data_IF_319573606491
#
_entry.id   IF_319573606491
#
_cell.length_a   1.000
_cell.length_b   1.000
_cell.length_c   1.000
_cell.angle_alpha   90.00
_cell.angle_beta   90.00
_cell.angle_gamma   90.00
#
_symmetry.space_group_name_H-M   'P 1'
#
loop_
_entity.id
_entity.type
_entity.pdbx_description
1 polymer ?
#
# COMPACT_ATOMS: atom_id res chain seq x y z
N UNK A 1 0.20 0.02 13.98
CA UNK A 1 -0.28 -0.56 12.91
C UNK A 1 -0.66 -2.44 13.23
N UNK A 2 -1.69 -3.09 13.11
CA UNK A 2 -1.71 -4.72 12.81
C UNK A 2 -0.42 -5.16 12.35
N UNK A 3 0.41 -4.52 11.36
CA UNK A 3 1.72 -5.25 10.68
C UNK A 3 2.77 -5.23 12.00
N UNK A 4 2.57 -4.21 12.84
CA UNK A 4 3.68 -4.23 13.75
C UNK A 4 3.47 -5.19 14.94
N UNK A 5 1.81 -5.11 15.48
CA UNK A 5 1.39 -5.88 16.62
C UNK A 5 1.83 -7.58 16.08
N UNK A 6 1.76 -8.19 14.85
CA UNK A 6 2.10 -9.13 14.37
C UNK A 6 3.27 -9.51 14.40
N UNK A 7 4.10 -8.58 13.96
CA UNK A 7 5.48 -8.62 13.39
C UNK A 7 6.40 -8.60 15.14
N UNK A 8 5.95 -7.79 15.83
CA UNK A 8 6.53 -7.34 16.80
C UNK A 8 5.91 -7.09 17.96
N UNK A 9 5.06 -8.08 18.61
CA UNK A 9 4.16 -7.93 19.87
C UNK A 9 4.67 -7.32 21.23
N UNK A 10 6.00 -7.11 21.67
CA UNK A 10 6.85 -6.65 22.70
C UNK A 10 6.45 -4.93 22.66
N UNK A 11 6.58 -4.74 20.86
CA UNK A 11 6.39 -3.32 20.90
C UNK A 11 4.60 -2.54 21.17
N UNK A 12 4.02 -3.55 21.25
CA UNK A 12 2.57 -2.76 20.74
C UNK A 12 1.81 -2.49 22.27
N UNK A 13 2.52 -2.40 23.27
CA UNK A 13 2.39 -2.16 23.77
C UNK A 13 2.64 -0.18 24.16
N UNK A 14 3.96 0.08 23.59
CA UNK A 14 4.46 1.00 22.93
C UNK A 14 4.71 1.61 21.86
N UNK A 15 3.42 1.72 20.86
CA UNK A 15 2.65 2.04 19.97
C UNK A 15 3.22 3.75 19.19
N UNK A 16 2.38 3.88 20.40
CA UNK A 16 2.78 5.74 20.21
C UNK A 16 4.02 6.18 20.19
N UNK A 17 5.28 5.53 21.34
CA UNK A 17 6.53 5.75 21.58
C UNK A 17 6.93 5.37 20.13
N UNK A 18 6.90 4.34 19.41
CA UNK A 18 7.04 4.01 17.86
C UNK A 18 7.30 4.64 16.99
N UNK A 19 5.81 5.01 17.11
CA UNK A 19 5.28 6.28 15.83
C UNK A 19 6.30 7.62 15.95
N UNK A 20 6.09 7.70 17.27
CA UNK A 20 6.82 8.91 17.15
C UNK A 20 8.38 9.03 17.01
N UNK A 21 8.88 7.94 17.30
CA UNK A 21 10.34 8.06 16.78
C UNK A 21 10.51 7.59 15.53
N UNK A 22 9.09 6.94 14.97
CA UNK A 22 9.66 6.87 13.30
C UNK A 22 9.27 7.91 12.74
N UNK A 23 8.87 8.82 13.22
CA UNK A 23 8.19 10.13 12.54
C UNK A 23 9.30 10.75 12.83
N UNK A 24 9.93 11.30 13.60
CA UNK A 24 11.64 12.14 14.01
C UNK A 24 12.50 11.02 13.13
N UNK A 25 12.70 10.17 13.03
CA UNK A 25 13.74 9.17 12.11
C UNK A 25 13.18 9.65 10.50
N UNK A 26 12.15 9.94 10.19
CA UNK A 26 11.66 10.33 8.42
C UNK A 26 11.88 11.69 8.81
N UNK A 27 11.77 12.35 9.57
CA UNK A 27 12.23 14.27 9.54
C UNK A 27 13.14 14.00 9.28
N UNK A 28 14.28 13.44 10.35
CA UNK A 28 15.59 13.96 10.24
C UNK A 28 16.52 13.09 8.66
N UNK A 29 15.94 12.09 8.40
CA UNK A 29 15.67 11.44 6.56
C UNK A 29 15.68 12.79 5.53
N UNK A 30 14.41 13.61 5.47
CA UNK A 30 14.31 14.55 4.79
C UNK A 30 14.88 16.00 5.40
N UNK A 31 15.36 16.19 6.17
CA UNK A 31 16.19 17.45 6.78
C UNK A 31 17.17 17.47 6.02
N UNK A 32 18.18 16.00 5.81
CA UNK A 32 19.39 15.52 5.00
C UNK A 32 19.47 15.94 4.02
N UNK A 33 18.36 15.78 2.94
CA UNK A 33 17.94 16.35 1.51
C UNK A 33 17.10 15.54 0.69
N UNK A 34 16.72 16.21 -0.08
CA UNK A 34 15.91 15.83 -0.67
C UNK A 34 16.06 14.90 -2.19
N UNK A 35 17.70 15.12 -2.46
CA UNK A 35 18.15 14.31 -3.36
C UNK A 35 18.45 12.71 -2.95
N UNK A 36 18.62 12.25 -1.74
CA UNK A 36 18.74 11.39 -1.34
C UNK A 36 17.40 10.50 -0.83
N UNK A 37 16.74 11.19 -0.38
CA UNK A 37 15.45 10.33 0.08
C UNK A 37 14.91 10.31 -1.60
N UNK A 38 14.72 10.69 -2.91
CA UNK A 38 14.25 9.95 -4.16
C UNK A 38 14.84 8.66 -3.80
N UNK A 39 16.26 8.88 -3.47
CA UNK A 39 16.96 7.49 -3.95
C UNK A 39 16.36 6.49 -3.22
N UNK A 40 16.15 6.33 -1.93
CA UNK A 40 15.41 5.79 -1.16
C UNK A 40 14.01 5.40 -1.73
N UNK A 41 13.82 6.13 -2.43
CA UNK A 41 11.84 6.13 -2.84
C UNK A 41 12.09 5.32 -4.29
N UNK A 42 12.71 5.05 -4.63
CA UNK A 42 13.04 3.89 -6.11
C UNK A 42 13.71 2.55 -4.89
N UNK A 43 14.56 2.63 -3.62
CA UNK A 43 14.31 1.42 -3.42
C UNK A 43 13.23 0.66 -2.50
N UNK A 44 12.29 1.71 -1.90
CA UNK A 44 11.14 1.11 -1.35
C UNK A 44 10.28 0.59 -2.52
N UNK A 45 10.24 1.60 -3.76
CA UNK A 45 9.22 0.92 -4.60
C UNK A 45 9.64 -0.09 -5.06
N UNK A 46 10.95 -0.68 -5.05
CA UNK A 46 11.46 -2.00 -5.74
C UNK A 46 10.95 -3.06 -4.63
N UNK A 47 11.25 -2.66 -3.97
CA UNK A 47 10.67 -3.24 -2.11
C UNK A 47 9.21 -3.59 -2.75
N UNK A 48 7.88 -3.05 -3.11
CA UNK A 48 6.75 -2.90 -2.84
C UNK A 48 6.20 -3.59 -4.52
N UNK A 49 7.22 -3.95 -5.32
CA UNK A 49 7.30 -4.47 -6.25
C UNK A 49 7.49 -5.85 -6.58
N UNK A 50 8.17 -5.73 -5.50
CA UNK A 50 8.50 -7.66 -5.11
C UNK A 50 7.47 -8.01 -4.32
N UNK A 51 6.78 -7.52 -3.54
CA UNK A 51 5.97 -7.69 -2.30
C UNK A 51 4.75 -7.72 -2.74
N UNK A 52 4.10 -6.95 -3.93
CA UNK A 52 3.07 -7.29 -4.92
C UNK A 52 3.33 -8.06 -5.89
N UNK A 53 4.11 -8.66 -6.15
CA UNK A 53 4.70 -9.79 -7.42
C UNK A 53 4.57 -11.19 -6.50
N UNK A 54 4.88 -11.22 -4.91
CA UNK A 54 5.05 -12.25 -4.10
C UNK A 54 3.59 -12.89 -3.68
N UNK A 55 2.79 -11.94 -3.97
CA UNK A 55 1.21 -12.14 -3.35
C UNK A 55 0.87 -12.44 -4.77
N UNK A 56 0.41 -12.14 -6.11
CA UNK A 56 -0.06 -12.22 -6.99
C UNK A 56 0.56 -13.72 -7.57
N UNK A 57 2.14 -14.13 -7.38
CA UNK A 57 2.43 -15.81 -7.28
C UNK A 57 1.87 -16.36 -6.54
N UNK A 58 1.97 -15.99 -5.24
CA UNK A 58 0.91 -16.78 -4.09
C UNK A 58 -0.24 -17.36 -4.51
N UNK A 59 -1.00 -16.08 -4.68
CA UNK A 59 -2.59 -15.90 -4.73
C UNK A 59 -3.22 -17.12 -6.00
N UNK A 60 -1.89 -16.28 -6.76
CA UNK A 60 -2.69 -17.25 -8.16
C UNK A 60 -2.43 -18.65 -8.36
N UNK A 61 -1.49 -19.18 -7.03
CA UNK A 61 -1.85 -20.92 -6.72
C UNK A 61 -2.37 -21.10 -5.93
N UNK A 62 -3.44 -20.38 -5.11
CA UNK A 62 -4.49 -20.49 -4.20
C UNK A 62 -5.35 -20.59 -4.92
N UNK A 63 -5.55 -20.10 -6.01
CA UNK A 63 -6.89 -19.11 -6.90
C UNK A 63 -7.86 -20.63 -7.26
N UNK A 64 -9.55 -20.70 -6.49
CA UNK A 64 -10.17 -21.60 -6.73
C UNK A 64 -11.68 -20.80 -7.45
N UNK A 65 -12.02 -21.00 -8.72
CA UNK A 65 -13.09 -20.80 -9.06
C UNK A 65 -14.26 -20.85 -8.32
N UNK A 66 -14.19 -21.67 -7.86
CA UNK A 66 -15.90 -22.17 -6.86
C UNK A 66 -15.72 -21.24 -5.55
N UNK A 67 -14.51 -20.46 -5.07
CA UNK A 67 -13.95 -19.78 -4.39
C UNK A 67 -14.69 -18.60 -4.66
N UNK A 68 -13.95 -17.92 -5.62
CA UNK A 68 -14.41 -16.73 -6.72
C UNK A 68 -16.17 -16.20 -6.64
N UNK A 69 -16.72 -17.93 -7.11
CA UNK A 69 -18.05 -17.86 -7.70
C UNK A 69 -18.98 -17.54 -6.14
N UNK A 70 -18.32 -18.09 -5.03
CA UNK A 70 -18.93 -17.98 -4.02
C UNK A 70 -18.89 -16.77 -3.44
N UNK A 71 -17.49 -16.08 -3.53
CA UNK A 71 -17.33 -14.67 -3.31
C UNK A 71 -18.33 -13.71 -3.94
N UNK A 72 -19.05 -13.60 -5.34
CA UNK A 72 -19.37 -12.85 -6.04
C UNK A 72 -20.51 -12.05 -5.10
N UNK A 73 -20.67 -12.17 -5.01
CA UNK A 73 -22.20 -11.17 -3.97
C UNK A 73 -21.56 -10.36 -2.98
N UNK A 74 -21.92 -9.03 -2.54
CA UNK A 74 -21.67 -8.47 -1.42
C UNK A 74 -21.90 -9.61 0.20
N UNK A 75 -21.43 -9.21 1.09
CA UNK A 75 -22.33 -9.79 2.14
C UNK A 75 -21.74 -8.20 3.26
N UNK A 76 -22.11 -7.58 2.90
CA UNK A 76 -21.89 -6.15 4.24
C UNK A 76 -22.08 -6.74 5.59
N UNK A 77 -21.32 -6.42 6.80
CA UNK A 77 -21.65 -6.53 7.81
C UNK A 77 -22.20 -5.95 8.57
N UNK A 78 -23.11 -5.88 9.60
CA UNK A 78 -23.94 -4.37 10.54
C UNK A 78 -22.86 -3.35 10.81
N UNK A 79 -23.57 -2.30 10.28
CA UNK A 79 -22.82 -0.70 10.39
C UNK A 79 -21.66 -0.60 9.24
N UNK A 80 -21.67 -1.96 8.09
CA UNK A 80 -21.27 -1.85 6.94
C UNK A 80 -22.30 -1.40 5.90
N UNK A 81 -21.87 -1.49 4.42
CA UNK A 81 -22.40 -1.05 3.07
C UNK A 81 -21.61 -1.04 1.96
N UNK A 82 -21.76 -0.77 1.01
CA UNK A 82 -21.34 -0.04 -0.32
C UNK A 82 -19.99 0.88 0.23
N UNK A 83 -20.82 2.67 0.38
CA UNK A 83 -20.99 3.24 0.64
C UNK A 83 -19.76 3.71 1.56
N UNK A 84 -19.97 2.92 3.11
CA UNK A 84 -18.69 2.57 4.15
C UNK A 84 -17.24 1.99 3.43
N UNK A 85 -17.82 0.93 2.51
CA UNK A 85 -16.96 0.29 1.84
C UNK A 85 -15.68 1.05 0.73
N UNK A 86 -16.07 1.98 0.27
CA UNK A 86 -15.78 2.77 -0.98
C UNK A 86 -15.16 3.93 -0.23
N UNK A 87 -15.75 4.55 1.25
CA UNK A 87 -15.28 5.45 1.80
C UNK A 87 -13.75 5.21 2.36
N UNK A 88 -13.44 3.52 3.03
CA UNK A 88 -12.39 2.69 3.89
C UNK A 88 -11.65 2.36 2.19
N UNK A 89 -11.82 2.27 1.15
CA UNK A 89 -10.89 2.08 -0.30
C UNK A 89 -10.15 3.63 -0.38
N UNK A 90 -11.24 4.33 -0.42
CA UNK A 90 -10.78 5.71 -1.33
C UNK A 90 -9.52 6.45 -0.88
N UNK A 91 -9.10 6.54 0.58
CA UNK A 91 -7.55 7.24 0.44
C UNK A 91 -6.59 6.60 -0.24
N UNK A 92 -6.65 4.62 -0.54
CA UNK A 92 -5.60 4.44 -1.30
C UNK A 92 -5.43 4.96 -2.64
N UNK A 93 -6.98 5.65 -3.05
CA UNK A 93 -6.76 5.95 -4.54
C UNK A 93 -6.71 7.56 -4.93
N UNK A 94 -6.28 8.24 -3.77
CA UNK A 94 -5.39 9.33 -3.15
C UNK A 94 -4.61 9.63 -3.46
N UNK A 95 -3.65 10.76 -3.54
CA UNK A 95 -2.09 10.94 -3.86
C UNK A 95 -2.03 11.60 -5.40
N UNK A 96 -2.38 11.30 -6.19
CA UNK A 96 -2.28 11.58 -7.72
C UNK A 96 -1.68 13.14 -8.04
N UNK A 97 -1.70 14.12 -6.64
CA UNK A 97 -0.47 15.16 -6.86
C UNK A 97 0.39 15.22 -6.35
N UNK A 98 1.34 14.12 -6.18
CA UNK A 98 2.46 13.81 -5.18
C UNK A 98 3.35 14.44 -6.62
N UNK A 99 3.32 13.23 -8.12
CA UNK A 99 4.07 13.85 -8.73
C UNK A 99 3.99 15.59 -9.12
N UNK A 100 2.75 16.26 -9.41
CA UNK A 100 2.63 17.63 -9.02
C UNK A 100 3.70 18.38 -8.26
N UNK A 101 3.50 17.76 -7.08
CA UNK A 101 4.93 18.86 -6.07
C UNK A 101 6.25 18.43 -6.23
N UNK A 102 6.45 17.85 -7.07
CA UNK A 102 7.93 17.58 -7.60
C UNK A 102 8.23 18.25 -9.26
N UNK A 103 7.47 19.02 -9.66
CA UNK A 103 7.14 19.61 -10.75
C UNK A 103 8.88 20.56 -10.95
N UNK A 104 9.22 21.18 -10.04
CA UNK A 104 10.40 21.66 -9.92
C UNK A 104 11.75 21.17 -10.47
N UNK A 105 11.94 19.73 -10.33
CA UNK A 105 12.36 18.93 -10.56
C UNK A 105 12.79 18.19 -11.53
N UNK A 106 11.47 18.44 -12.41
CA UNK A 106 11.34 17.99 -13.99
C UNK A 106 12.25 18.83 -15.13
N UNK A 107 12.76 17.94 -16.12
CA UNK A 107 13.01 18.42 -17.21
C UNK A 107 12.32 19.07 -17.97
N UNK A 108 10.96 18.87 -17.99
CA UNK A 108 9.66 19.12 -19.04
C UNK A 108 8.55 18.54 -17.85
N UNK A 109 8.24 19.68 -17.00
CA UNK A 109 6.95 18.97 -16.26
C UNK A 109 5.31 19.14 -16.85
N UNK A 110 5.73 20.18 -17.98
CA UNK A 110 4.22 20.16 -18.91
C UNK A 110 3.21 18.57 -19.24
N UNK A 111 4.80 18.24 -20.07
CA UNK A 111 4.61 16.92 -20.61
C UNK A 111 4.56 15.44 -19.54
N UNK A 112 5.50 15.85 -18.58
CA UNK A 112 5.96 14.84 -17.52
C UNK A 112 4.86 14.60 -16.54
N UNK A 113 4.38 15.69 -15.94
CA UNK A 113 2.87 15.15 -15.15
C UNK A 113 2.14 14.73 -15.37
N UNK A 114 1.21 15.71 -16.78
CA UNK A 114 -0.02 14.48 -16.92
C UNK A 114 0.14 12.61 -17.12
N UNK A 115 1.26 12.63 -18.14
CA UNK A 115 1.90 11.28 -18.42
C UNK A 115 2.29 10.56 -17.23
N UNK A 116 2.69 10.92 -16.69
CA UNK A 116 3.24 10.65 -15.42
C UNK A 116 2.79 9.61 -14.84
N UNK A 117 1.12 10.59 -14.50
CA UNK A 117 0.12 10.88 -13.10
C UNK A 117 -1.28 9.65 -14.34
N UNK A 118 -1.17 9.73 -15.21
CA UNK A 118 -2.24 8.83 -16.16
C UNK A 118 -1.52 7.32 -16.14
N UNK A 119 -0.56 7.14 -16.39
CA UNK A 119 0.02 5.96 -16.43
C UNK A 119 0.13 5.56 -14.76
N UNK A 120 0.43 5.80 -13.66
CA UNK A 120 0.59 5.59 -12.46
C UNK A 120 -0.91 4.78 -12.14
N UNK A 121 -2.06 6.09 -12.45
CA UNK A 121 -3.52 5.73 -11.95
C UNK A 121 -3.80 4.57 -12.89
N UNK A 122 -3.55 4.13 -13.93
CA UNK A 122 -3.52 3.25 -14.94
C UNK A 122 -2.82 1.68 -14.69
N UNK A 123 -1.91 1.86 -14.10
CA UNK A 123 -1.29 0.86 -13.39
C UNK A 123 -1.55 0.65 -11.91
N UNK A 124 -1.76 1.63 -10.99
CA UNK A 124 -1.87 1.67 -9.52
C UNK A 124 -3.92 1.04 -9.91
N UNK A 125 -4.55 1.00 -10.51
CA UNK A 125 -5.44 0.43 -10.72
C UNK A 125 -6.02 -1.01 -11.64
N UNK A 126 -4.97 -1.41 -12.43
CA UNK A 126 -4.71 -2.65 -12.78
C UNK A 126 -4.31 -3.54 -11.74
N UNK A 127 -3.43 -2.93 -10.74
CA UNK A 127 -2.89 -3.62 -9.30
C UNK A 127 -3.91 -4.15 -8.51
N UNK A 128 -4.95 -3.35 -8.13
CA UNK A 128 -6.01 -3.00 -7.21
C UNK A 128 -7.45 -4.23 -7.47
N UNK A 129 -7.16 -4.32 -8.89
CA UNK A 129 -8.34 -4.93 -9.78
C UNK A 129 -7.75 -6.27 -9.78
N UNK A 130 -6.55 -6.74 -9.66
CA UNK A 130 -5.90 -8.12 -9.37
C UNK A 130 -5.53 -8.40 -8.37
N UNK A 131 -5.76 -8.20 -7.24
CA UNK A 131 -5.79 -8.34 -5.90
C UNK A 131 -7.12 -8.33 -5.76
N UNK A 132 -8.48 -7.90 -6.06
CA UNK A 132 -9.60 -8.16 -6.15
C UNK A 132 -9.78 -9.56 -6.88
N UNK A 133 -9.20 -9.57 -7.77
CA UNK A 133 -10.01 -11.27 -8.34
C UNK A 133 -9.08 -11.90 -7.54
N UNK A 134 -7.79 -11.89 -7.18
CA UNK A 134 -7.13 -12.93 -6.66
C UNK A 134 -7.19 -13.51 -5.01
N UNK A 135 -7.68 -11.94 -4.33
CA UNK A 135 -8.44 -12.36 -3.17
C UNK A 135 -9.74 -13.04 -3.27
N UNK A 136 -10.34 -13.01 -4.10
CA UNK A 136 -12.27 -13.32 -4.25
C UNK A 136 -12.29 -15.04 -4.46
N UNK A 137 -10.79 -15.28 -5.20
CA UNK A 137 -11.16 -17.06 -5.46
C UNK A 137 -9.60 -17.60 -4.34
N UNK A 138 -9.07 -16.46 -3.60
CA UNK A 138 -7.65 -17.30 -3.16
C UNK A 138 -8.25 -17.54 -1.98
N UNK A 139 -8.92 -16.95 -0.70
CA UNK A 139 -9.55 -17.76 0.52
C UNK A 139 -11.32 -17.72 0.19
N UNK A 140 -11.68 -18.55 1.40
CA UNK A 140 -13.08 -18.97 1.69
C UNK A 140 -13.52 -17.01 2.29
N UNK A 141 -14.98 -16.73 2.55
CA UNK A 141 -15.45 -15.56 2.55
C UNK A 141 -15.20 -15.34 4.45
N UNK A 142 -15.33 -15.89 5.04
CA UNK A 142 -15.43 -15.87 6.57
C UNK A 142 -13.45 -15.62 6.87
N UNK A 143 -12.50 -16.28 5.82
CA UNK A 143 -11.30 -15.87 6.06
C UNK A 143 -11.11 -14.26 5.43
N UNK A 144 -11.97 -13.88 4.64
CA UNK A 144 -11.67 -12.56 3.79
C UNK A 144 -12.33 -11.55 4.79
N UNK A 145 -13.25 -11.86 5.49
CA UNK A 145 -14.08 -10.66 6.56
C UNK A 145 -13.12 -10.43 8.08
N UNK A 146 -12.62 -11.91 8.09
CA UNK A 146 -12.07 -11.66 9.88
C UNK A 146 -10.53 -12.34 9.57
N UNK A 147 -9.83 -11.60 8.87
CA UNK A 147 -8.25 -11.75 8.59
C UNK A 147 -8.01 -10.58 7.94
N UNK A 148 -7.48 -9.73 8.57
CA UNK A 148 -6.55 -8.70 8.08
C UNK A 148 -5.34 -9.09 7.33
N UNK A 149 -4.42 -10.06 7.84
CA UNK A 149 -3.75 -10.50 7.13
C UNK A 149 -3.84 -11.43 6.20
N UNK A 150 -4.80 -11.29 5.35
CA UNK A 150 -4.93 -12.68 4.55
C UNK A 150 -4.30 -12.70 3.29
N UNK A 151 -3.68 -11.24 2.83
CA UNK A 151 -2.94 -10.83 2.03
C UNK A 151 -1.58 -11.45 2.15
N UNK A 152 -1.33 -11.16 3.60
CA UNK A 152 0.58 -12.13 3.68
C UNK A 152 0.09 -13.79 3.46
N UNK A 153 -1.05 -13.97 4.04
CA UNK A 153 -1.14 -15.72 4.18
C UNK A 153 -0.70 -16.31 3.08
N UNK A 154 -2.12 -16.03 1.79
CA UNK A 154 -2.42 -16.07 0.51
C UNK A 154 -0.64 -15.64 -0.30
N UNK A 155 0.36 -15.56 0.17
CA UNK A 155 1.25 -14.51 -0.40
C UNK A 155 2.75 -16.03 -0.31
N UNK A 156 3.55 -15.93 -1.94
CA UNK A 156 3.83 -16.55 -1.66
C UNK A 156 5.27 -16.65 -0.72
N UNK A 157 6.06 -15.51 0.23
CA UNK A 157 6.61 -15.13 0.96
C UNK A 157 6.07 -14.39 1.61
N UNK A 158 5.40 -14.36 3.26
CA UNK A 158 4.96 -13.90 3.90
C UNK A 158 5.97 -12.86 4.38
N UNK A 159 7.18 -13.00 4.20
CA UNK A 159 7.98 -12.13 5.01
C UNK A 159 7.85 -10.48 3.94
N UNK A 160 7.98 -10.78 2.64
CA UNK A 160 7.81 -9.76 1.85
C UNK A 160 6.30 -8.66 1.43
N UNK A 161 5.69 -9.40 2.18
CA UNK A 161 4.39 -8.85 2.08
C UNK A 161 4.62 -7.70 3.52
N UNK A 162 5.01 -8.34 4.50
CA UNK A 162 5.38 -7.69 5.97
C UNK A 162 6.40 -6.11 5.72
N UNK A 163 7.63 -6.44 4.92
CA UNK A 163 8.68 -5.60 4.32
C UNK A 163 7.68 -4.49 3.33
N UNK A 164 6.70 -5.14 2.83
CA UNK A 164 5.91 -4.01 2.04
C UNK A 164 5.14 -2.95 2.28
N UNK A 165 4.42 -3.48 3.69
CA UNK A 165 3.39 -2.80 4.25
C UNK A 165 4.47 -1.67 5.13
N UNK A 166 5.67 -1.92 5.62
CA UNK A 166 6.38 -1.02 6.38
C UNK A 166 7.10 -0.04 5.18
N UNK A 167 7.18 -0.54 4.01
CA UNK A 167 8.00 -0.03 3.21
C UNK A 167 6.63 1.05 2.86
N UNK A 168 5.58 0.97 1.75
CA UNK A 168 4.77 1.49 2.06
C UNK A 168 4.08 2.36 2.63
N UNK A 169 4.25 2.13 4.32
CA UNK A 169 3.77 3.51 5.19
C UNK A 169 4.94 4.16 5.28
N UNK A 170 6.45 3.78 5.02
CA UNK A 170 7.55 4.64 5.48
C UNK A 170 7.40 5.85 3.84
N UNK A 171 6.93 5.18 2.99
CA UNK A 171 7.22 5.97 1.68
C UNK A 171 5.98 7.12 1.78
N UNK A 172 4.67 6.83 2.20
CA UNK A 172 3.74 7.47 2.28
C UNK A 172 4.23 8.77 3.31
N UNK A 173 4.96 8.40 4.76
CA UNK A 173 5.57 9.56 5.77
C UNK A 173 6.23 10.22 4.56
N UNK A 174 7.33 9.60 4.09
CA UNK A 174 8.75 10.32 3.49
C UNK A 174 7.76 11.19 2.52
N UNK A 175 6.93 10.91 1.36
CA UNK A 175 6.36 11.46 0.45
C UNK A 175 5.19 13.51 0.88
N UNK A 176 4.71 13.05 1.81
CA UNK A 176 4.18 14.02 2.76
C UNK A 176 5.17 14.93 3.62
N UNK A 177 6.14 14.36 3.80
CA UNK A 177 7.06 15.52 4.63
C UNK A 177 7.79 16.18 3.52
N UNK A 178 8.01 15.80 2.39
CA UNK A 178 8.96 15.53 1.27
C UNK A 178 8.08 17.09 0.26
N UNK A 179 6.60 16.69 0.38
CA UNK A 179 5.68 17.67 -0.30
C UNK A 179 5.67 19.06 0.66
N UNK A 180 4.87 18.75 1.69
CA UNK A 180 4.52 19.77 2.39
C UNK A 180 4.75 21.29 2.69
N UNK A 181 6.22 21.19 2.70
CA UNK A 181 6.95 22.17 2.51
C UNK A 181 7.32 23.12 1.49
N UNK A 182 6.51 22.70 0.26
CA UNK A 182 6.97 22.77 -1.21
C UNK A 182 6.13 23.57 -1.66
N UNK A 183 4.40 23.27 -1.11
CA UNK A 183 3.22 23.74 -1.12
C UNK A 183 3.16 25.24 -0.79
#
# INVERSE_FOLDING_TARGET
>A
TEALQATLPGLAEHERLVASAVNCAVFACVFIGAGWTIKLQYGILAALAVAILAFFVGAGRHFDLALFEANWQPAYREGGGWLVAFALFFPAATGIMAGANMSGDLADPARSIPRGTLLAILVTGLVYLGFAVLLGGGADRATLLDNTLVVRDLSAAEVLITVGVFAATLSSALGSMMGAPRI
#
